data_IF_440138345265
#
_entry.id   IF_440138345265
#
_cell.length_a   1.000
_cell.length_b   1.000
_cell.length_c   1.000
_cell.angle_alpha   90.00
_cell.angle_beta   90.00
_cell.angle_gamma   90.00
#
_symmetry.space_group_name_H-M   'P 1'
#
loop_
_entity.id
_entity.type
_entity.pdbx_description
1 polymer ?
#
# COMPACT_ATOMS: atom_id res chain seq x y z
N UNK A 1 53.54 12.37 22.51
CA UNK A 1 52.84 12.38 22.07
C UNK A 1 51.38 11.48 22.52
N UNK A 2 50.46 12.55 23.01
CA UNK A 2 49.09 12.62 23.89
C UNK A 2 48.47 11.93 23.25
N UNK A 3 48.05 10.68 23.61
CA UNK A 3 46.85 9.35 23.08
C UNK A 3 45.66 10.71 22.75
N UNK A 4 45.15 11.72 22.11
CA UNK A 4 43.75 11.67 21.99
C UNK A 4 42.91 10.83 22.33
N UNK A 5 41.85 10.82 23.09
CA UNK A 5 41.11 10.28 24.01
C UNK A 5 39.94 9.79 22.55
N UNK A 6 40.21 8.65 22.00
CA UNK A 6 39.44 8.12 21.03
C UNK A 6 38.17 9.00 21.11
N UNK A 7 37.34 9.02 20.19
CA UNK A 7 35.86 9.80 20.09
C UNK A 7 34.97 9.16 20.54
N UNK A 8 35.31 8.06 20.41
CA UNK A 8 34.24 6.70 20.90
C UNK A 8 34.11 6.58 22.54
N UNK A 9 35.58 7.08 23.48
CA UNK A 9 35.05 7.17 24.54
C UNK A 9 34.11 8.25 25.32
N UNK A 10 33.59 9.19 24.13
CA UNK A 10 32.55 10.39 24.63
C UNK A 10 31.25 9.68 24.40
N UNK A 11 31.00 8.41 24.02
CA UNK A 11 29.78 7.48 23.63
C UNK A 11 29.27 6.53 24.91
N UNK A 12 28.96 6.83 26.32
CA UNK A 12 28.90 6.22 27.42
C UNK A 12 27.67 5.33 28.07
N UNK A 13 27.01 5.09 26.98
CA UNK A 13 25.64 3.78 26.96
C UNK A 13 26.33 2.88 26.30
N UNK A 14 25.87 1.50 27.33
CA UNK A 14 26.22 -0.13 27.15
C UNK A 14 26.05 -0.32 25.99
N UNK A 15 24.50 0.82 25.47
CA UNK A 15 23.41 0.17 24.22
C UNK A 15 24.31 0.17 22.95
N UNK A 16 25.13 1.00 22.80
CA UNK A 16 25.97 0.72 21.66
C UNK A 16 26.47 -0.37 21.67
N UNK A 17 26.34 -1.39 21.36
CA UNK A 17 26.82 -2.74 21.48
C UNK A 17 26.06 -3.69 20.63
N UNK A 18 26.80 -4.69 20.18
CA UNK A 18 26.67 -5.40 18.99
C UNK A 18 25.13 -6.78 19.22
N UNK A 19 24.68 -6.79 20.13
CA UNK A 19 23.46 -7.42 20.62
C UNK A 19 22.34 -6.43 20.09
N UNK A 20 22.60 -5.83 20.77
CA UNK A 20 21.48 -4.49 20.93
C UNK A 20 20.91 -4.32 19.43
N UNK A 21 21.96 -3.94 18.65
CA UNK A 21 22.02 -3.63 16.90
C UNK A 21 21.56 -5.04 16.59
N UNK A 22 22.10 -6.12 17.12
CA UNK A 22 21.36 -7.60 15.90
C UNK A 22 20.13 -7.90 16.07
N UNK A 23 19.50 -7.82 17.27
CA UNK A 23 17.85 -7.85 17.64
C UNK A 23 17.41 -6.27 16.62
N UNK A 24 17.93 -5.46 16.63
CA UNK A 24 16.87 -4.63 16.30
C UNK A 24 16.94 -5.10 14.42
N UNK A 25 18.81 -5.19 13.89
CA UNK A 25 18.44 -5.54 12.51
C UNK A 25 17.43 -7.14 12.34
N UNK A 26 17.64 -8.14 13.24
CA UNK A 26 16.53 -9.11 13.08
C UNK A 26 14.94 -8.12 12.27
N UNK A 27 14.49 -7.35 13.98
CA UNK A 27 13.08 -6.86 13.67
C UNK A 27 12.92 -6.11 12.57
N UNK A 28 13.59 -5.39 12.10
CA UNK A 28 14.10 -4.18 11.01
C UNK A 28 14.13 -5.42 9.39
N UNK A 29 14.74 -6.58 9.57
CA UNK A 29 14.63 -7.73 8.24
C UNK A 29 13.24 -7.91 8.21
N UNK A 30 12.52 -8.19 9.41
CA UNK A 30 11.39 -8.59 9.30
C UNK A 30 10.14 -7.84 9.04
N UNK A 31 10.71 -6.46 9.10
CA UNK A 31 9.67 -5.43 8.90
C UNK A 31 9.49 -5.44 7.29
N UNK A 32 10.96 -4.93 6.81
CA UNK A 32 11.15 -4.96 5.66
C UNK A 32 10.51 -5.57 4.41
N UNK A 33 10.93 -7.13 5.22
CA UNK A 33 10.37 -8.57 4.24
C UNK A 33 9.12 -8.29 4.29
N UNK A 34 7.91 -8.12 5.12
CA UNK A 34 7.22 -8.60 5.67
C UNK A 34 6.61 -7.41 4.48
N UNK A 35 7.09 -6.03 4.47
CA UNK A 35 6.50 -4.97 3.70
C UNK A 35 7.16 -4.94 2.22
N UNK A 36 8.06 -5.69 1.90
CA UNK A 36 8.20 -6.26 0.81
C UNK A 36 7.54 -6.78 -0.37
N UNK A 37 7.62 -8.00 0.33
CA UNK A 37 6.75 -8.94 -0.14
C UNK A 37 4.73 -8.42 -0.32
N UNK A 38 4.28 -8.05 0.56
CA UNK A 38 2.63 -7.38 0.63
C UNK A 38 3.11 -5.94 -0.29
N UNK A 39 3.86 -5.28 -0.35
CA UNK A 39 4.41 -4.47 -1.86
C UNK A 39 4.29 -5.16 -3.34
N UNK A 40 5.17 -6.09 -3.17
CA UNK A 40 4.83 -7.10 -4.52
C UNK A 40 3.36 -7.42 -4.79
N UNK A 41 2.61 -7.89 -4.18
CA UNK A 41 1.64 -8.51 -4.23
C UNK A 41 0.54 -7.11 -4.58
N UNK A 42 0.68 -5.85 -3.76
CA UNK A 42 -0.45 -4.76 -4.18
C UNK A 42 0.34 -4.62 -5.80
N UNK A 43 1.64 -4.71 -6.52
CA UNK A 43 2.33 -4.11 -7.71
C UNK A 43 1.46 -5.08 -8.62
N UNK A 44 1.71 -6.54 -8.30
CA UNK A 44 1.16 -7.26 -9.72
C UNK A 44 -0.13 -7.65 -10.03
N UNK A 45 -1.09 -7.05 -8.65
CA UNK A 45 -2.29 -6.71 -8.26
C UNK A 45 -2.58 -5.57 -9.65
N UNK A 46 -1.70 -4.37 -9.09
CA UNK A 46 -1.95 -2.64 -10.46
C UNK A 46 -1.36 -3.24 -11.48
N UNK A 47 -0.54 -3.89 -11.73
CA UNK A 47 0.42 -4.39 -12.99
C UNK A 47 0.63 -5.90 -13.66
N UNK A 48 -0.21 -6.75 -13.49
CA UNK A 48 -0.56 -8.19 -13.57
C UNK A 48 0.69 -8.41 -14.73
N UNK A 49 1.61 -9.75 -14.62
CA UNK A 49 1.99 -10.06 -15.71
C UNK A 49 1.18 -11.03 -16.23
N UNK A 50 1.31 -11.13 -17.98
CA UNK A 50 0.34 -11.85 -18.28
C UNK A 50 0.04 -12.93 -18.27
N UNK A 51 0.99 -13.65 -17.64
CA UNK A 51 0.29 -15.65 -17.11
C UNK A 51 -0.50 -15.15 -15.23
N UNK A 52 -0.12 -13.93 -14.77
CA UNK A 52 -0.99 -14.15 -13.95
C UNK A 52 -2.25 -13.16 -13.87
N UNK A 53 -3.29 -14.10 -13.40
CA UNK A 53 -4.69 -13.85 -13.47
C UNK A 53 -5.12 -13.55 -11.95
N UNK A 54 -5.07 -12.57 -11.23
CA UNK A 54 -5.87 -12.42 -9.81
C UNK A 54 -6.66 -12.93 -9.30
N UNK A 55 -7.16 -13.65 -8.41
CA UNK A 55 -8.40 -14.26 -7.96
C UNK A 55 -9.06 -13.36 -7.35
N UNK A 56 -10.44 -13.47 -7.90
CA UNK A 56 -11.50 -12.31 -6.99
C UNK A 56 -12.25 -12.45 -5.31
N UNK A 57 -11.50 -13.95 -5.26
CA UNK A 57 -11.52 -14.18 -3.54
C UNK A 57 -10.17 -14.46 -2.94
N UNK A 58 -10.13 -14.37 -1.43
CA UNK A 58 -10.90 -14.35 -0.14
C UNK A 58 -11.38 -12.43 -0.61
N UNK A 59 -12.65 -11.88 -0.58
CA UNK A 59 -12.80 -10.54 -0.68
C UNK A 59 -11.97 -9.56 0.04
N UNK A 60 -11.44 -9.53 1.21
CA UNK A 60 -10.55 -8.90 1.92
C UNK A 60 -9.32 -8.88 1.97
N UNK A 61 -8.53 -9.79 1.18
CA UNK A 61 -7.15 -10.34 0.84
C UNK A 61 -6.29 -9.24 0.66
N UNK A 62 -6.52 -8.52 -0.44
CA UNK A 62 -5.68 -6.90 -0.66
C UNK A 62 -5.97 -5.83 0.43
N UNK A 63 -7.10 -5.88 0.81
CA UNK A 63 -7.07 -4.87 2.28
C UNK A 63 -6.08 -5.54 3.59
N UNK A 64 -6.28 -6.97 4.08
CA UNK A 64 -5.11 -7.58 4.77
C UNK A 64 -3.71 -7.04 3.93
N UNK A 65 -3.15 -7.62 3.20
CA UNK A 65 -2.34 -7.59 2.24
C UNK A 65 -1.45 -6.22 2.22
N UNK A 66 -2.35 -4.88 2.33
CA UNK A 66 -1.78 -3.55 2.28
C UNK A 66 -2.08 -2.96 3.18
N UNK A 67 -3.07 -3.79 4.09
CA UNK A 67 -2.85 -2.85 6.10
C UNK A 67 -1.64 -3.48 6.32
N UNK A 68 -1.37 -4.79 6.18
CA UNK A 68 0.31 -5.02 6.47
C UNK A 68 1.27 -4.27 5.97
N UNK A 69 1.45 -3.87 4.70
CA UNK A 69 2.43 -3.28 4.40
C UNK A 69 2.65 -1.86 4.81
N UNK A 70 1.64 -1.80 5.27
CA UNK A 70 1.38 0.76 5.61
C UNK A 70 1.62 0.11 7.10
N UNK A 71 1.29 -0.65 7.98
CA UNK A 71 1.40 -1.18 9.51
C UNK A 71 2.69 -1.44 9.46
N UNK A 72 3.33 -2.61 8.75
CA UNK A 72 4.55 -2.78 8.86
C UNK A 72 5.81 -1.83 8.61
N UNK A 73 5.48 -0.82 7.47
CA UNK A 73 6.04 0.38 7.04
C UNK A 73 6.54 0.79 7.81
N UNK A 74 5.32 1.84 8.81
CA UNK A 74 5.35 2.42 9.65
C UNK A 74 6.02 1.40 11.42
N UNK A 75 5.87 0.58 11.36
CA UNK A 75 6.58 0.05 12.74
C UNK A 75 8.28 -0.24 12.09
N UNK A 76 8.51 0.42 10.98
CA UNK A 76 10.58 0.46 10.86
C UNK A 76 10.48 1.94 11.46
N UNK A 77 9.55 2.96 11.42
CA UNK A 77 10.09 3.91 12.10
C UNK A 77 11.11 4.32 13.43
N UNK A 78 10.67 3.80 14.21
CA UNK A 78 10.99 3.87 16.11
C UNK A 78 12.11 2.64 15.67
N UNK A 79 11.66 1.50 14.46
CA UNK A 79 13.20 0.37 14.92
C UNK A 79 14.38 0.55 14.27
N UNK A 80 14.14 1.60 12.94
CA UNK A 80 15.25 2.52 11.92
C UNK A 80 15.81 3.23 12.96
N UNK A 81 15.13 4.38 13.90
CA UNK A 81 16.02 5.47 14.83
C UNK A 81 16.28 4.90 15.60
N UNK A 82 16.34 3.59 15.86
CA UNK A 82 16.94 2.94 17.14
C UNK A 82 18.08 1.95 17.10
N UNK A 83 18.50 1.69 16.24
CA UNK A 83 18.93 0.76 14.98
C UNK A 83 20.03 1.87 14.56
N UNK A 84 19.80 3.14 14.17
CA UNK A 84 20.66 4.39 13.67
C UNK A 84 21.49 4.49 15.02
N UNK A 85 20.54 4.98 15.90
CA UNK A 85 21.25 5.56 17.54
C UNK A 85 22.07 4.57 18.15
N UNK A 86 21.46 3.33 18.21
CA UNK A 86 22.86 2.20 18.87
C UNK A 86 24.07 2.61 17.80
N UNK A 87 23.98 2.34 16.76
CA UNK A 87 25.45 2.24 15.66
C UNK A 87 25.75 3.41 15.13
N UNK A 88 25.28 4.55 15.49
CA UNK A 88 26.04 6.10 14.95
C UNK A 88 27.45 6.26 16.30
N UNK A 89 28.09 5.60 17.03
CA UNK A 89 29.20 5.91 17.16
C UNK A 89 29.87 5.12 16.21
N UNK A 90 29.85 4.22 15.35
CA UNK A 90 30.67 3.52 14.46
C UNK A 90 30.90 4.21 12.91
N UNK A 91 30.06 5.26 13.15
CA UNK A 91 30.34 6.45 11.74
C UNK A 91 31.79 7.64 12.26
N UNK A 92 31.55 7.55 13.60
CA UNK A 92 32.79 8.24 14.39
C UNK A 92 34.39 7.69 14.76
N UNK A 93 34.50 6.70 14.33
CA UNK A 93 35.43 5.35 14.34
C UNK A 93 36.53 6.03 13.37
N UNK A 94 37.67 6.37 13.82
CA UNK A 94 39.26 6.91 13.35
C UNK A 94 40.29 5.80 13.31
N UNK A 95 40.95 5.18 12.16
CA UNK A 95 40.94 6.19 10.66
C UNK A 95 39.43 5.78 10.16
N UNK A 96 38.64 5.91 9.43
CA UNK A 96 37.49 5.94 8.46
C UNK A 96 37.41 4.60 7.81
N UNK A 97 38.64 4.98 6.88
CA UNK A 97 38.58 4.19 5.94
C UNK A 97 39.60 2.71 6.39
N UNK A 98 39.46 1.70 6.60
CA UNK A 98 41.12 1.06 6.96
C UNK A 98 41.41 0.13 5.98
N UNK A 99 40.82 -0.50 4.94
CA UNK A 99 41.25 -1.32 3.60
C UNK A 99 40.48 -0.40 2.27
N UNK A 100 40.61 -1.45 1.43
CA UNK A 100 39.62 -1.35 0.28
C UNK A 100 38.15 -1.59 0.33
N UNK A 101 38.34 -3.44 1.36
CA UNK A 101 37.22 -3.99 1.59
C UNK A 101 36.54 -3.34 2.75
N UNK A 102 37.00 -2.81 3.73
CA UNK A 102 36.21 -1.74 4.76
C UNK A 102 35.36 -0.61 3.84
N UNK A 103 35.89 0.19 2.53
CA UNK A 103 35.15 0.65 2.20
C UNK A 103 33.98 0.62 1.29
N UNK A 104 34.09 -0.64 0.30
CA UNK A 104 33.05 -1.08 0.05
C UNK A 104 31.80 -1.70 1.17
N UNK A 105 32.79 -2.70 2.43
CA UNK A 105 31.46 -2.57 3.40
C UNK A 105 30.80 -1.25 3.72
N UNK A 106 31.05 -0.13 3.91
CA UNK A 106 30.72 1.09 4.17
C UNK A 106 30.05 1.48 3.41
N UNK A 107 30.49 1.38 1.84
CA UNK A 107 29.66 1.52 0.73
C UNK A 107 27.90 0.99 0.77
N UNK A 108 27.88 -0.35 0.81
CA UNK A 108 26.87 -1.53 1.46
C UNK A 108 26.08 -0.46 2.07
N UNK A 109 26.56 -0.36 3.27
CA UNK A 109 25.78 0.09 4.53
C UNK A 109 25.23 1.19 4.17
N UNK A 110 26.20 2.11 3.57
CA UNK A 110 25.68 3.48 2.92
C UNK A 110 23.99 3.64 2.32
N UNK A 111 24.35 2.48 0.78
CA UNK A 111 23.29 2.27 0.35
C UNK A 111 22.21 1.54 0.89
N UNK A 112 22.08 0.23 1.92
CA UNK A 112 20.93 0.24 2.63
C UNK A 112 20.36 1.66 3.61
N UNK A 113 21.05 1.84 4.12
CA UNK A 113 20.50 3.11 5.23
C UNK A 113 19.88 3.82 4.45
N UNK A 114 20.47 4.08 2.80
CA UNK A 114 19.89 5.66 2.07
C UNK A 114 18.35 4.93 1.54
N UNK A 115 18.40 3.67 1.04
CA UNK A 115 17.42 2.66 0.95
C UNK A 115 16.21 3.10 1.80
N UNK A 116 16.84 2.25 2.84
CA UNK A 116 15.64 2.05 4.03
C UNK A 116 15.06 3.62 4.51
N UNK A 117 15.61 4.78 4.54
CA UNK A 117 15.31 6.05 4.62
C UNK A 117 14.20 6.69 3.55
N UNK A 118 14.84 6.63 2.59
CA UNK A 118 13.71 6.64 1.09
C UNK A 118 12.80 6.25 1.43
N UNK A 119 12.18 4.32 1.54
CA UNK A 119 11.15 3.93 1.45
C UNK A 119 10.60 4.34 2.59
N UNK A 120 10.90 4.28 3.64
CA UNK A 120 10.60 5.28 5.02
C UNK A 120 9.53 6.42 4.87
N UNK A 121 10.33 7.05 4.52
CA UNK A 121 10.01 8.55 4.02
C UNK A 121 9.42 9.06 3.09
N UNK A 122 9.49 8.36 2.17
CA UNK A 122 8.37 8.35 1.16
C UNK A 122 7.19 7.54 1.40
N UNK A 123 7.14 6.59 1.52
CA UNK A 123 6.38 5.86 2.09
C UNK A 123 5.19 6.33 3.24
N UNK A 124 6.13 7.35 3.98
CA UNK A 124 4.76 8.02 5.27
C UNK A 124 4.85 9.41 4.46
N UNK A 125 5.04 9.77 3.59
CA UNK A 125 4.81 11.03 2.73
C UNK A 125 3.50 10.57 2.07
N UNK A 126 3.53 9.71 1.18
CA UNK A 126 2.47 9.15 0.75
C UNK A 126 1.20 8.45 1.17
N UNK A 127 1.51 8.18 2.37
CA UNK A 127 0.24 7.89 3.27
C UNK A 127 -0.18 9.32 3.94
N UNK A 128 0.72 10.33 4.07
CA UNK A 128 0.14 11.41 4.30
C UNK A 128 -0.21 12.46 3.46
N UNK A 129 -0.60 11.98 2.07
CA UNK A 129 -0.90 13.04 1.32
C UNK A 129 -0.51 13.95 0.74
N UNK A 130 1.24 14.08 1.29
CA UNK A 130 2.56 14.71 0.79
C UNK A 130 3.48 14.83 -0.27
N UNK A 131 2.56 14.87 -1.39
CA UNK A 131 3.29 14.89 -2.11
C UNK A 131 4.86 15.62 -3.07
N UNK A 132 5.53 16.00 -1.82
CA UNK A 132 6.74 16.79 -1.93
C UNK A 132 7.89 16.54 -2.93
N UNK A 133 7.50 15.26 -3.73
CA UNK A 133 8.43 15.25 -5.29
C UNK A 133 7.92 14.96 -6.11
N UNK A 134 9.26 15.39 -7.01
CA UNK A 134 8.76 15.38 -8.57
C UNK A 134 8.43 14.08 -9.55
N UNK A 135 9.13 12.88 -8.58
CA UNK A 135 8.82 11.40 -9.50
C UNK A 135 7.15 11.01 -8.85
N UNK A 136 7.07 9.94 -9.50
CA UNK A 136 6.17 8.85 -9.91
C UNK A 136 6.35 8.14 -8.32
N UNK A 137 6.07 8.09 -7.56
CA UNK A 137 5.97 7.36 -6.32
C UNK A 137 5.88 6.21 -6.13
N UNK A 138 5.02 5.29 -7.10
CA UNK A 138 5.25 4.06 -7.02
C UNK A 138 6.43 3.34 -7.94
N UNK A 139 6.73 3.67 -8.69
CA UNK A 139 7.98 3.50 -9.53
C UNK A 139 9.15 3.82 -8.74
N UNK A 140 9.14 4.62 -8.10
CA UNK A 140 10.53 5.18 -7.66
C UNK A 140 10.73 4.54 -6.21
N UNK A 141 9.55 4.19 -5.53
CA UNK A 141 9.47 3.16 -4.54
C UNK A 141 9.54 1.82 -4.74
N UNK A 142 9.16 1.09 -5.87
CA UNK A 142 9.00 0.15 -6.42
C UNK A 142 10.62 -0.50 -6.65
N UNK A 143 11.27 0.56 -7.42
CA UNK A 143 12.74 0.31 -8.07
C UNK A 143 13.91 0.00 -6.63
N UNK A 144 13.39 1.69 -5.71
CA UNK A 144 13.92 1.62 -4.43
C UNK A 144 13.78 0.18 -3.41
N UNK A 145 13.14 -0.34 -3.31
CA UNK A 145 12.90 -1.54 -2.95
C UNK A 145 13.72 -2.70 -2.97
N UNK A 146 13.70 -2.74 -4.48
CA UNK A 146 14.71 -3.91 -4.62
C UNK A 146 16.41 -3.85 -4.08
N UNK A 147 16.53 -2.43 -4.32
CA UNK A 147 18.03 -2.25 -4.25
C UNK A 147 18.08 -2.28 -2.67
N UNK A 148 16.78 -1.87 -1.97
CA UNK A 148 17.37 -2.05 -0.06
C UNK A 148 17.17 -3.38 -0.05
N UNK A 149 16.06 -4.40 -0.50
CA UNK A 149 15.91 -5.53 -0.35
C UNK A 149 17.28 -6.69 -1.05
N UNK A 150 17.96 -6.20 -1.83
CA UNK A 150 19.24 -6.71 -2.37
C UNK A 150 20.63 -6.20 -1.39
N UNK A 151 20.77 -4.90 -1.28
CA UNK A 151 21.19 -4.55 0.15
C UNK A 151 21.60 -5.11 1.18
N UNK A 152 20.02 -5.13 1.96
CA UNK A 152 19.68 -5.82 3.05
C UNK A 152 20.04 -7.91 2.54
N UNK A 153 20.24 -8.23 1.90
CA UNK A 153 20.43 -9.49 2.08
C UNK A 153 22.24 -9.87 1.90
N UNK A 154 22.51 -9.06 1.21
CA UNK A 154 24.39 -8.93 1.09
C UNK A 154 24.58 -8.51 2.68
N UNK A 155 23.80 -7.64 3.43
CA UNK A 155 24.00 -7.07 4.91
C UNK A 155 24.15 -7.75 5.75
N UNK A 156 22.75 -9.26 5.47
CA UNK A 156 22.79 -10.23 6.36
C UNK A 156 23.38 -10.94 6.45
N UNK A 157 23.80 -11.80 5.42
CA UNK A 157 25.50 -12.71 4.96
C UNK A 157 26.59 -12.23 5.29
N UNK A 158 26.45 -10.97 5.16
CA UNK A 158 27.86 -10.41 5.73
C UNK A 158 28.08 -10.59 7.24
N UNK A 159 27.12 -10.37 7.78
CA UNK A 159 26.79 -10.08 9.40
C UNK A 159 26.45 -11.31 10.25
N UNK A 160 26.10 -12.26 9.20
CA UNK A 160 25.68 -13.91 9.86
C UNK A 160 26.35 -14.54 10.95
N UNK A 161 27.97 -14.81 10.93
CA UNK A 161 28.46 -15.39 12.09
C UNK A 161 28.29 -14.39 12.68
N UNK A 162 28.16 -12.99 13.04
CA UNK A 162 28.29 -11.78 14.13
C UNK A 162 27.36 -11.82 14.78
N UNK A 163 26.21 -12.04 14.35
CA UNK A 163 24.03 -12.33 14.29
C UNK A 163 24.56 -13.44 15.27
N UNK A 164 24.33 -14.33 14.57
CA UNK A 164 24.62 -15.67 15.41
C UNK A 164 24.95 -15.81 16.73
N UNK A 165 26.76 -15.21 16.80
CA UNK A 165 27.68 -15.08 17.85
C UNK A 165 26.61 -14.69 19.47
N UNK A 166 26.16 -13.82 18.60
CA UNK A 166 26.02 -12.41 19.57
C UNK A 166 24.92 -12.79 19.97
N UNK A 167 23.53 -13.19 19.14
CA UNK A 167 22.11 -13.45 19.58
C UNK A 167 22.20 -15.10 20.87
N UNK A 168 23.26 -15.91 20.76
CA UNK A 168 23.04 -16.81 21.48
C UNK A 168 23.84 -17.28 22.90
N UNK A 169 25.48 -15.79 22.93
CA UNK A 169 25.98 -15.95 23.94
C UNK A 169 25.00 -15.34 25.11
N UNK A 170 24.86 -15.35 26.62
CA UNK A 170 24.21 -15.37 27.72
C UNK A 170 24.49 -13.62 28.09
N UNK A 171 23.74 -12.73 27.82
CA UNK A 171 23.87 -11.37 28.37
C UNK A 171 24.42 -11.48 29.59
N UNK A 172 25.74 -10.17 30.09
CA UNK A 172 26.17 -9.79 31.12
C UNK A 172 25.18 -8.53 31.81
N UNK A 173 25.18 -7.79 31.29
CA UNK A 173 23.84 -6.49 31.29
C UNK A 173 22.41 -6.70 31.17
N UNK A 174 21.93 -7.24 31.96
CA UNK A 174 20.25 -8.00 31.41
C UNK A 174 18.87 -6.78 31.13
N UNK A 175 19.32 -5.48 32.16
CA UNK A 175 18.01 -5.08 32.44
C UNK A 175 18.06 -3.22 31.63
N UNK A 176 18.98 -3.29 31.29
CA UNK A 176 19.12 -1.49 30.20
C UNK A 176 18.60 -2.37 28.94
N UNK A 177 19.23 -3.17 29.01
CA UNK A 177 19.25 -3.93 27.23
C UNK A 177 17.18 -4.26 26.85
N UNK A 178 17.40 -5.03 28.04
CA UNK A 178 15.94 -5.34 28.00
C UNK A 178 14.81 -4.21 28.28
N UNK A 179 14.68 -3.58 29.07
CA UNK A 179 13.52 -2.03 29.00
C UNK A 179 14.10 -1.55 27.35
N UNK A 180 15.53 -0.71 27.07
CA UNK A 180 15.30 -0.46 26.00
C UNK A 180 14.46 -1.06 24.58
N UNK A 181 14.94 -2.43 24.83
CA UNK A 181 14.31 -3.23 23.57
C UNK A 181 12.75 -3.28 23.85
N UNK A 182 12.32 -2.99 25.07
CA UNK A 182 10.98 -3.08 25.06
C UNK A 182 10.35 -1.95 24.48
N UNK A 183 10.95 -0.96 25.06
CA UNK A 183 10.24 0.45 24.73
C UNK A 183 10.68 0.51 23.01
N UNK A 184 11.35 -0.29 22.53
CA UNK A 184 11.26 -0.12 20.71
C UNK A 184 10.23 -0.82 20.33
N UNK A 185 10.33 -1.83 20.93
CA UNK A 185 8.84 -2.90 20.80
C UNK A 185 7.67 -2.29 21.14
N UNK A 186 7.50 -1.12 22.14
CA UNK A 186 5.99 -0.78 22.73
C UNK A 186 5.78 0.35 22.18
N UNK A 187 7.14 1.04 21.89
CA UNK A 187 6.50 2.18 20.50
C UNK A 187 6.39 1.44 19.07
N UNK A 188 6.81 0.59 18.18
CA UNK A 188 6.58 -0.38 17.28
C UNK A 188 5.04 -0.65 17.24
N UNK A 189 4.61 -1.15 18.30
CA UNK A 189 3.83 -1.46 18.88
C UNK A 189 2.44 -0.79 18.69
N UNK A 190 2.59 0.35 19.65
CA UNK A 190 1.84 1.69 19.48
C UNK A 190 1.10 2.10 17.85
N UNK A 191 2.41 2.14 17.55
CA UNK A 191 2.13 2.93 16.05
C UNK A 191 1.27 1.82 15.50
N UNK A 192 1.87 0.71 15.62
CA UNK A 192 1.11 -0.69 14.48
C UNK A 192 -0.56 -0.97 15.06
N UNK A 193 -0.99 -0.51 16.30
CA UNK A 193 -1.95 -0.44 16.99
C UNK A 193 -2.98 0.89 16.63
N UNK A 194 -2.17 1.91 16.56
CA UNK A 194 -2.57 3.33 15.97
C UNK A 194 -3.34 3.48 14.32
N UNK A 195 -2.45 2.80 13.66
CA UNK A 195 -3.00 2.65 12.30
C UNK A 195 -3.46 1.53 11.53
N UNK A 196 -3.31 0.40 12.77
CA UNK A 196 -4.62 -0.93 12.58
C UNK A 196 -5.93 -0.02 12.16
N UNK A 197 -6.55 0.62 13.06
CA UNK A 197 -7.95 1.04 12.83
C UNK A 197 -8.40 1.53 11.40
N UNK A 198 -7.31 1.66 10.63
CA UNK A 198 -7.71 2.57 9.15
C UNK A 198 -7.75 1.38 8.24
N UNK A 199 -6.93 -0.31 8.69
CA UNK A 199 -7.32 -0.80 7.57
C UNK A 199 -8.64 -1.98 8.15
N UNK A 200 -8.86 -1.77 8.86
CA UNK A 200 -10.11 -2.51 10.18
C UNK A 200 -10.92 -2.21 10.63
N UNK A 201 -11.94 -2.19 10.16
CA UNK A 201 -13.23 -0.96 10.52
C UNK A 201 -13.85 -1.32 11.79
N UNK A 202 -13.65 -2.60 12.78
CA UNK A 202 -14.06 -2.60 13.92
C UNK A 202 -12.60 -1.98 15.10
N UNK A 203 -11.58 -1.55 14.63
CA UNK A 203 -10.53 -0.91 15.72
C UNK A 203 -10.15 0.55 15.00
N UNK A 204 -11.33 1.04 14.60
CA UNK A 204 -11.12 2.54 13.65
C UNK A 204 -11.08 2.96 14.60
N UNK A 205 -11.70 3.19 16.18
CA UNK A 205 -11.36 4.18 17.38
C UNK A 205 -9.81 4.43 17.37
N UNK A 206 -9.01 3.45 16.97
CA UNK A 206 -7.42 3.26 17.16
C UNK A 206 -6.92 4.08 16.28
N UNK A 207 -7.93 4.93 14.92
CA UNK A 207 -7.42 5.43 14.26
C UNK A 207 -6.74 6.92 14.30
N UNK A 208 -6.51 7.44 15.86
CA UNK A 208 -5.61 8.34 16.30
C UNK A 208 -5.04 9.25 15.20
N UNK A 209 -4.26 9.10 14.74
CA UNK A 209 -3.04 9.57 13.47
C UNK A 209 -3.36 9.21 12.28
N UNK A 210 -4.79 9.03 11.88
CA UNK A 210 -5.36 8.09 10.62
C UNK A 210 -5.06 9.98 9.60
N UNK A 211 -4.54 10.09 8.34
CA UNK A 211 -5.10 11.19 7.33
C UNK A 211 -6.06 11.25 7.33
N UNK A 212 -6.67 9.66 7.20
CA UNK A 212 -8.09 9.59 6.62
C UNK A 212 -8.68 8.75 7.27
N UNK A 213 -9.93 8.95 8.29
CA UNK A 213 -10.62 8.56 9.56
C UNK A 213 -11.40 7.87 7.86
N UNK A 214 -11.99 6.37 8.63
CA UNK A 214 -12.68 5.18 8.02
C UNK A 214 -14.01 5.83 8.87
N UNK A 215 -14.86 6.13 7.78
CA UNK A 215 -16.57 6.67 8.11
C UNK A 215 -16.79 8.00 7.58
N UNK A 216 -15.40 8.81 7.50
CA UNK A 216 -15.69 10.32 7.34
C UNK A 216 -15.55 10.39 5.35
N UNK A 217 -16.62 11.31 5.37
CA UNK A 217 -16.72 11.38 3.51
C UNK A 217 -18.50 11.35 3.25
N UNK A 218 -18.65 11.65 2.06
CA UNK A 218 -20.21 11.98 1.83
C UNK A 218 -20.61 10.34 1.94
N UNK A 219 -21.67 10.19 2.13
CA UNK A 219 -22.20 8.55 2.68
C UNK A 219 -21.68 7.63 3.59
N UNK A 220 -20.78 8.42 4.46
CA UNK A 220 -19.77 7.71 5.76
C UNK A 220 -18.89 7.22 4.65
N UNK A 221 -18.22 7.58 3.73
CA UNK A 221 -17.16 6.76 2.85
C UNK A 221 -15.90 7.95 2.62
N UNK A 222 -14.43 7.68 2.44
CA UNK A 222 -13.84 8.93 2.56
C UNK A 222 -13.38 8.79 0.61
N UNK A 223 -12.94 9.73 0.80
CA UNK A 223 -12.74 10.12 -0.91
C UNK A 223 -11.37 10.03 -1.16
N UNK A 224 -10.71 9.40 -2.00
CA UNK A 224 -9.54 9.50 -2.50
C UNK A 224 -9.44 11.23 -3.65
N UNK A 225 -9.85 10.85 -4.83
CA UNK A 225 -9.52 12.16 -5.62
C UNK A 225 -11.08 12.58 -6.04
N UNK A 226 -11.16 14.09 -5.83
CA UNK A 226 -12.94 14.32 -5.99
C UNK A 226 -12.82 14.64 -7.22
N UNK A 227 -14.24 15.29 -8.03
CA UNK A 227 -14.93 15.05 -9.41
C UNK A 227 -14.15 16.51 -9.74
N UNK A 228 -13.97 17.36 -8.90
CA UNK A 228 -12.98 18.75 -9.36
C UNK A 228 -11.71 18.24 -9.31
N UNK A 229 -10.96 17.77 -8.78
CA UNK A 229 -9.50 17.60 -9.05
C UNK A 229 -9.75 16.49 -10.36
N UNK A 230 -10.68 15.65 -10.63
CA UNK A 230 -10.64 14.82 -11.43
C UNK A 230 -10.95 15.66 -13.10
N UNK A 231 -11.54 16.69 -13.22
CA UNK A 231 -11.56 17.57 -14.06
C UNK A 231 -13.83 17.10 -14.78
N UNK A 232 -13.88 16.11 -14.19
CA UNK A 232 -15.52 15.33 -14.54
C UNK A 232 -16.49 16.28 -14.26
N UNK A 233 -16.63 17.30 -13.28
CA UNK A 233 -17.77 17.86 -12.82
C UNK A 233 -18.60 17.73 -13.79
N UNK A 234 -18.44 18.64 -14.64
CA UNK A 234 -19.47 18.94 -15.94
C UNK A 234 -19.93 17.72 -16.55
N UNK A 235 -18.74 16.56 -17.13
CA UNK A 235 -19.16 15.69 -17.91
C UNK A 235 -20.12 14.59 -17.15
N UNK A 236 -20.26 14.71 -16.05
CA UNK A 236 -20.57 13.30 -14.93
C UNK A 236 -21.91 13.57 -14.82
N UNK A 237 -22.68 15.11 -14.98
CA UNK A 237 -23.56 15.87 -14.68
C UNK A 237 -24.29 15.89 -15.62
N UNK A 238 -23.78 15.37 -16.92
CA UNK A 238 -24.50 15.76 -18.10
C UNK A 238 -25.52 14.89 -18.27
N UNK A 239 -27.28 15.26 -18.09
CA UNK A 239 -28.06 14.65 -18.35
C UNK A 239 -28.42 13.39 -19.22
N UNK A 240 -28.21 13.35 -20.93
CA UNK A 240 -27.69 12.69 -21.43
C UNK A 240 -26.19 11.54 -21.19
N UNK A 241 -25.74 11.43 -20.16
CA UNK A 241 -25.33 10.32 -19.83
C UNK A 241 -25.45 9.10 -20.20
N UNK A 242 -24.67 8.17 -20.46
CA UNK A 242 -24.98 6.81 -20.81
C UNK A 242 -23.55 5.96 -20.68
N UNK A 243 -24.20 4.29 -20.32
CA UNK A 243 -22.72 3.76 -20.29
C UNK A 243 -23.14 2.64 -21.77
N UNK A 244 -21.92 2.70 -21.87
CA UNK A 244 -21.51 1.59 -23.09
C UNK A 244 -21.04 0.30 -23.25
N UNK A 245 -21.42 -0.73 -23.12
CA UNK A 245 -20.82 -2.24 -23.32
C UNK A 245 -20.24 -2.12 -24.97
N UNK A 246 -18.81 -2.19 -25.39
CA UNK A 246 -18.62 -2.35 -26.99
C UNK A 246 -17.34 -3.26 -26.74
N UNK A 247 -16.49 -3.30 -28.46
CA UNK A 247 -15.40 -4.11 -28.18
C UNK A 247 -16.11 -5.73 -28.88
N UNK A 248 -15.36 -6.75 -28.67
CA UNK A 248 -15.07 -7.70 -29.07
C UNK A 248 -16.56 -8.43 -28.43
N UNK A 249 -17.82 -7.86 -28.57
CA UNK A 249 -19.01 -8.25 -28.25
C UNK A 249 -19.85 -8.91 -29.53
N UNK A 250 -21.17 -9.55 -29.42
CA UNK A 250 -21.99 -10.28 -29.97
C UNK A 250 -22.86 -8.92 -30.18
N UNK A 251 -23.47 -8.33 -29.57
CA UNK A 251 -24.61 -6.89 -29.50
C UNK A 251 -23.98 -5.54 -29.11
N UNK A 252 -23.92 -4.78 -29.20
CA UNK A 252 -23.22 -3.18 -28.66
C UNK A 252 -24.63 -2.70 -28.17
N UNK A 253 -23.95 -2.32 -26.32
CA UNK A 253 -25.25 -1.93 -25.73
C UNK A 253 -25.05 -0.60 -25.36
N UNK A 254 -25.94 0.25 -25.00
CA UNK A 254 -25.91 1.51 -24.57
C UNK A 254 -26.99 1.62 -23.86
N UNK A 255 -26.80 2.01 -22.31
CA UNK A 255 -27.71 2.08 -21.51
C UNK A 255 -27.88 3.91 -20.68
N UNK A 256 -28.97 4.33 -21.15
CA UNK A 256 -29.33 5.26 -19.89
C UNK A 256 -29.24 5.02 -18.58
N UNK A 257 -29.09 6.27 -17.96
CA UNK A 257 -29.18 5.82 -16.62
C UNK A 257 -30.55 5.09 -15.88
N UNK A 258 -31.81 5.87 -16.52
CA UNK A 258 -33.07 5.11 -16.35
C UNK A 258 -33.32 3.46 -16.98
N UNK A 259 -32.78 3.22 -17.71
CA UNK A 259 -32.36 1.84 -18.35
C UNK A 259 -31.52 0.72 -17.44
N UNK A 260 -30.61 1.43 -17.09
CA UNK A 260 -29.62 1.22 -15.54
C UNK A 260 -30.42 0.38 -14.59
N UNK A 261 -31.27 1.79 -14.09
CA UNK A 261 -31.81 1.71 -13.00
C UNK A 261 -32.88 0.38 -12.81
N UNK A 262 -33.59 0.25 -14.37
CA UNK A 262 -34.86 -0.74 -14.68
C UNK A 262 -34.02 -2.10 -14.51
N UNK A 263 -32.83 -2.53 -15.04
CA UNK A 263 -32.09 -3.98 -15.06
C UNK A 263 -32.18 -3.89 -13.53
N UNK A 264 -32.21 -5.47 -12.69
CA UNK A 264 -31.99 -5.91 -11.51
C UNK A 264 -30.90 -5.19 -10.64
N UNK A 265 -31.34 -4.76 -9.62
CA UNK A 265 -30.42 -4.15 -8.70
C UNK A 265 -29.71 -4.83 -7.52
N UNK A 266 -28.26 -5.15 -7.31
CA UNK A 266 -27.98 -5.92 -6.35
C UNK A 266 -26.79 -4.86 -5.05
N UNK A 267 -27.00 -5.14 -3.82
CA UNK A 267 -26.56 -4.22 -2.25
C UNK A 267 -25.43 -5.29 -2.22
N UNK A 268 -24.28 -4.95 -2.25
CA UNK A 268 -23.37 -6.03 -2.08
C UNK A 268 -22.55 -5.07 -0.57
N UNK A 269 -21.68 -5.79 0.73
CA UNK A 269 -20.75 -4.93 0.95
C UNK A 269 -19.58 -5.49 0.70
N UNK A 270 -18.85 -4.49 0.70
CA UNK A 270 -17.70 -4.12 -0.09
C UNK A 270 -16.58 -3.44 0.32
N UNK A 271 -15.52 -3.84 0.47
CA UNK A 271 -14.21 -2.89 0.56
C UNK A 271 -13.75 -1.97 -0.07
N UNK A 272 -13.33 -0.60 0.16
CA UNK A 272 -12.41 0.35 -0.61
C UNK A 272 -11.11 -0.46 0.18
N UNK A 273 -10.48 -0.66 -0.49
CA UNK A 273 -9.09 -0.44 0.80
C UNK A 273 -8.23 0.25 -0.58
N UNK A 274 -7.50 1.57 -0.40
CA UNK A 274 -6.50 2.31 -0.74
C UNK A 274 -5.17 1.96 -1.10
N UNK A 275 -4.39 2.01 -2.13
CA UNK A 275 -3.13 2.08 -1.74
C UNK A 275 -2.22 2.86 -0.47
N UNK A 276 -2.96 3.99 -0.30
CA UNK A 276 -2.18 5.10 0.50
C UNK A 276 -2.63 4.18 2.15
N UNK A 277 -3.17 3.09 1.98
CA UNK A 277 -3.33 2.05 3.82
C UNK A 277 -4.25 2.19 4.59
N UNK A 278 -5.44 3.31 3.88
CA UNK A 278 -6.58 3.70 4.39
C UNK A 278 -7.60 2.56 3.72
N UNK A 279 -8.62 2.18 4.29
CA UNK A 279 -9.84 1.20 3.91
C UNK A 279 -11.09 1.32 4.73
N UNK A 280 -12.12 1.34 3.80
CA UNK A 280 -13.46 1.17 4.49
C UNK A 280 -14.58 0.07 3.60
N UNK A 281 -15.82 -0.29 4.49
CA UNK A 281 -16.39 -0.61 3.65
C UNK A 281 -17.42 -0.09 3.28
N UNK A 282 -18.57 -0.08 2.29
CA UNK A 282 -19.40 0.46 1.92
C UNK A 282 -20.40 -0.71 1.54
N UNK A 283 -21.99 -0.31 1.88
CA UNK A 283 -23.01 -1.19 1.32
C UNK A 283 -22.90 -0.73 -0.49
N UNK A 284 -22.78 -1.25 -1.75
CA UNK A 284 -22.81 -1.00 -3.13
C UNK A 284 -23.87 -1.31 -3.60
N UNK A 285 -24.55 -0.17 -4.25
CA UNK A 285 -25.83 -1.27 -4.71
C UNK A 285 -25.68 -0.94 -6.35
N UNK A 286 -26.13 -1.47 -7.24
CA UNK A 286 -26.26 -1.46 -8.63
C UNK A 286 -26.08 -2.49 -9.72
N UNK A 287 -25.60 -2.78 -10.89
CA UNK A 287 -25.95 -3.64 -11.64
C UNK A 287 -24.62 -4.75 -11.99
N UNK A 288 -24.82 -5.50 -11.54
CA UNK A 288 -23.62 -6.98 -11.92
C UNK A 288 -23.13 -7.01 -13.24
N UNK A 289 -21.72 -6.43 -13.39
CA UNK A 289 -21.29 -6.60 -14.54
C UNK A 289 -21.25 -7.99 -15.17
N UNK A 290 -21.04 -8.96 -14.65
CA UNK A 290 -20.99 -10.42 -15.56
C UNK A 290 -22.65 -10.39 -16.29
N UNK A 291 -23.76 -9.75 -15.48
CA UNK A 291 -25.28 -9.84 -16.10
C UNK A 291 -25.02 -8.60 -17.41
N UNK A 292 -24.56 -7.55 -17.17
CA UNK A 292 -24.29 -6.79 -18.89
C UNK A 292 -23.44 -7.70 -19.78
N UNK A 293 -22.53 -7.99 -19.02
CA UNK A 293 -21.31 -8.32 -20.44
C UNK A 293 -22.47 -9.82 -20.80
N UNK A 294 -23.03 -10.75 -20.12
CA UNK A 294 -24.08 -11.69 -20.75
C UNK A 294 -24.50 -11.26 -21.35
N UNK A 295 -25.63 -10.49 -21.47
CA UNK A 295 -26.40 -9.67 -22.72
C UNK A 295 -25.52 -9.34 -24.12
N UNK A 296 -24.43 -9.36 -23.70
CA UNK A 296 -23.83 -8.55 -24.51
C UNK A 296 -23.30 -9.64 -25.45
N UNK A 297 -23.17 -10.74 -24.86
CA UNK A 297 -22.65 -12.30 -25.75
C UNK A 297 -20.95 -12.23 -25.51
N UNK A 298 -20.87 -11.55 -24.61
CA UNK A 298 -19.07 -11.82 -23.98
C UNK A 298 -18.93 -13.28 -23.47
N UNK A 299 -17.83 -13.42 -24.49
CA UNK A 299 -16.95 -14.89 -24.42
C UNK A 299 -16.47 -14.97 -22.35
N UNK A 300 -16.51 -16.22 -22.22
CA UNK A 300 -16.48 -16.21 -20.44
C UNK A 300 -14.91 -16.38 -20.26
N UNK A 301 -14.02 -16.16 -21.25
CA UNK A 301 -12.25 -15.78 -20.61
C UNK A 301 -11.92 -14.08 -21.21
N UNK A 302 -12.76 -13.85 -22.04
CA UNK A 302 -12.81 -12.34 -22.20
C UNK A 302 -12.29 -11.31 -20.99
N UNK A 303 -11.27 -10.27 -21.60
CA UNK A 303 -10.26 -9.36 -21.12
C UNK A 303 -11.51 -8.13 -21.10
N UNK A 304 -11.45 -7.55 -19.76
CA UNK A 304 -12.76 -5.99 -20.10
C UNK A 304 -11.63 -5.04 -19.39
N UNK A 305 -12.20 -3.77 -19.91
CA UNK A 305 -11.28 -2.58 -19.80
C UNK A 305 -12.65 -1.95 -19.68
N UNK A 306 -12.43 -1.46 -18.11
CA UNK A 306 -13.88 0.00 -17.79
C UNK A 306 -12.95 1.55 -18.24
N UNK A 307 -13.66 2.12 -18.85
CA UNK A 307 -13.41 3.84 -19.24
C UNK A 307 -14.29 4.62 -17.86
N UNK A 308 -13.24 5.34 -17.47
CA UNK A 308 -13.54 6.98 -16.97
C UNK A 308 -14.03 8.13 -18.04
N UNK A 309 -15.01 8.76 -17.74
CA UNK A 309 -14.82 10.26 -18.28
C UNK A 309 -13.71 11.08 -18.05
N UNK A 310 -12.93 10.50 -16.96
CA UNK A 310 -11.50 11.58 -16.88
C UNK A 310 -10.67 11.63 -18.36
N UNK A 311 -9.92 12.90 -18.38
CA UNK A 311 -9.09 13.21 -19.91
C UNK A 311 -7.46 12.09 -19.61
N UNK A 312 -7.21 12.00 -18.27
CA UNK A 312 -5.78 12.27 -17.92
C UNK A 312 -5.93 11.33 -16.84
N UNK A 313 -4.28 11.21 -16.37
CA UNK A 313 -4.42 9.95 -15.06
C UNK A 313 -4.30 8.44 -15.46
N UNK A 314 -3.18 7.70 -14.91
CA UNK A 314 -3.03 6.52 -14.81
C UNK A 314 -4.13 5.42 -14.78
N UNK A 315 -5.17 5.88 -13.77
CA UNK A 315 -6.43 5.00 -13.58
C UNK A 315 -7.83 5.55 -13.70
N UNK A 316 -7.30 6.00 -15.16
CA UNK A 316 -8.73 6.95 -15.51
C UNK A 316 -9.68 5.10 -16.55
N UNK A 317 -8.45 4.34 -16.60
CA UNK A 317 -9.19 2.59 -16.80
C UNK A 317 -9.06 1.60 -16.39
N UNK A 318 -9.37 0.99 -16.01
CA UNK A 318 -8.66 -0.41 -15.13
C UNK A 318 -9.37 -2.18 -16.19
N UNK A 319 -8.50 -2.42 -15.99
CA UNK A 319 -9.18 -4.54 -16.76
C UNK A 319 -9.13 -5.11 -15.34
N UNK A 320 -10.29 -5.36 -15.57
CA UNK A 320 -11.06 -6.21 -14.62
C UNK A 320 -10.83 -7.70 -15.53
N UNK A 321 -10.53 -8.52 -15.19
CA UNK A 321 -10.20 -9.63 -15.78
C UNK A 321 -10.94 -10.63 -15.07
N UNK A 322 -11.38 -11.95 -16.26
CA UNK A 322 -12.60 -13.27 -16.11
C UNK A 322 -12.65 -13.72 -14.22
N UNK A 323 -11.74 -13.48 -13.64
CA UNK A 323 -12.18 -13.91 -12.09
C UNK A 323 -12.93 -12.66 -11.60
N UNK A 324 -12.48 -11.01 -11.56
CA UNK A 324 -13.37 -10.75 -11.61
C UNK A 324 -14.71 -9.79 -11.99
N UNK A 325 -14.90 -9.92 -13.08
CA UNK A 325 -16.35 -9.46 -13.83
C UNK A 325 -17.01 -10.76 -14.11
N UNK A 326 -16.80 -11.65 -13.82
CA UNK A 326 -17.73 -13.20 -13.27
C UNK A 326 -18.41 -13.08 -12.25
N UNK A 327 -17.58 -12.48 -10.87
CA UNK A 327 -17.63 -12.15 -9.54
C UNK A 327 -19.40 -11.95 -9.14
N UNK A 328 -19.96 -12.67 -9.03
CA UNK A 328 -21.41 -12.21 -8.38
C UNK A 328 -21.40 -10.79 -7.80
N UNK A 329 -20.20 -10.36 -7.25
CA UNK A 329 -20.27 -9.19 -6.63
C UNK A 329 -19.39 -8.07 -6.76
N UNK A 330 -19.17 -8.02 -8.30
CA UNK A 330 -18.84 -6.91 -9.05
C UNK A 330 -19.53 -6.50 -9.12
N UNK A 331 -20.09 -4.75 -9.03
CA UNK A 331 -20.95 -4.11 -9.88
C UNK A 331 -20.63 -3.21 -10.46
N UNK A 332 -21.18 -2.68 -11.28
CA UNK A 332 -21.06 -0.99 -11.48
C UNK A 332 -22.58 -0.75 -11.05
N UNK A 333 -21.90 -0.29 -9.38
CA UNK A 333 -22.27 0.68 -8.64
C UNK A 333 -22.67 2.08 -8.99
N UNK A 334 -24.38 2.57 -8.25
CA UNK A 334 -24.94 3.85 -8.69
C UNK A 334 -25.43 3.99 -7.99
N UNK A 335 -25.32 3.29 -6.37
CA UNK A 335 -26.04 3.29 -5.43
C UNK A 335 -24.84 3.36 -3.72
N UNK A 336 -24.36 3.90 -2.63
CA UNK A 336 -23.72 4.11 -1.57
C UNK A 336 -24.16 4.25 -0.32
N UNK A 337 -24.25 3.19 0.36
CA UNK A 337 -25.43 3.32 1.57
C UNK A 337 -26.33 3.78 1.71
N UNK A 338 -26.85 3.42 0.65
CA UNK A 338 -28.73 3.53 0.70
C UNK A 338 -29.01 4.90 0.06
N UNK A 339 -27.64 5.19 -0.29
CA UNK A 339 -28.01 6.94 -1.46
C UNK A 339 -27.67 6.42 -2.73
N UNK A 340 -28.08 7.64 -3.45
CA UNK A 340 -27.08 7.90 -5.12
C UNK A 340 -26.01 8.16 -4.50
N UNK A 341 -24.97 7.89 -5.50
CA UNK A 341 -23.43 8.09 -5.68
C UNK A 341 -23.44 9.41 -5.40
N UNK A 342 -22.27 10.15 -4.55
CA UNK A 342 -21.83 11.01 -4.52
C UNK A 342 -20.95 11.59 -5.61
N UNK A 343 -21.16 12.48 -6.14
CA UNK A 343 -20.14 12.96 -7.43
C UNK A 343 -18.63 12.84 -7.08
N UNK A 344 -18.16 12.86 -5.68
CA UNK A 344 -16.52 12.30 -5.51
C UNK A 344 -16.56 10.81 -5.23
N UNK A 345 -17.48 10.22 -5.10
CA UNK A 345 -17.59 8.80 -5.21
C UNK A 345 -17.98 8.31 -6.66
N UNK A 346 -17.87 9.09 -7.69
CA UNK A 346 -17.97 8.63 -9.25
C UNK A 346 -19.56 8.01 -9.29
N UNK A 347 -20.27 9.17 -8.95
CA UNK A 347 -21.86 9.60 -9.79
C UNK A 347 -21.19 9.73 -11.24
N UNK A 348 -22.07 8.95 -12.40
CA UNK A 348 -23.01 8.38 -12.49
C UNK A 348 -23.44 6.89 -11.93
N UNK A 349 -21.81 6.28 -12.46
CA UNK A 349 -21.88 5.25 -12.29
C UNK A 349 -20.30 4.93 -12.04
N UNK A 350 -19.84 3.86 -11.00
CA UNK A 350 -18.53 3.38 -10.43
C UNK A 350 -18.09 1.73 -10.97
N UNK A 351 -17.01 1.10 -11.00
CA UNK A 351 -16.99 0.04 -10.43
C UNK A 351 -16.45 -0.18 -9.27
N UNK A 352 -17.26 -1.26 -8.83
CA UNK A 352 -16.22 -2.08 -7.45
C UNK A 352 -16.68 -3.73 -7.57
N UNK A 353 -15.39 -4.07 -7.29
CA UNK A 353 -15.26 -5.71 -7.24
C UNK A 353 -14.41 -6.07 -6.16
N UNK A 354 -14.81 -6.90 -5.47
CA UNK A 354 -14.19 -8.34 -4.48
C UNK A 354 -12.24 -7.90 -4.63
N UNK A 355 -11.40 -7.93 -3.77
CA UNK A 355 -10.02 -8.20 -3.92
C UNK A 355 -9.27 -7.88 -4.67
N UNK A 356 -9.37 -6.22 -4.93
CA UNK A 356 -9.16 -5.34 -5.72
C UNK A 356 -8.34 -3.85 -5.23
N UNK A 357 -6.92 -3.45 -5.84
CA UNK A 357 -6.91 -2.21 -5.01
C UNK A 357 -8.02 -1.00 -5.65
N UNK A 358 -8.40 0.05 -4.66
CA UNK A 358 -8.91 0.99 -4.75
C UNK A 358 -8.62 2.13 -5.75
N UNK A 359 -7.35 2.15 -5.97
CA UNK A 359 -6.88 3.29 -7.48
C UNK A 359 -7.83 2.28 -8.78
N UNK A 360 -8.09 0.86 -8.69
CA UNK A 360 -8.70 0.07 -10.00
C UNK A 360 -10.39 -0.08 -9.92
N UNK A 361 -10.66 0.70 -8.88
CA UNK A 361 -12.22 0.46 -8.77
C UNK A 361 -12.95 1.77 -9.37
N UNK A 362 -12.06 1.93 -10.91
CA UNK A 362 -12.95 3.13 -11.53
C UNK A 362 -14.04 3.78 -11.21
N UNK A 363 -14.15 5.31 -11.28
CA UNK A 363 -15.33 6.19 -10.93
C UNK A 363 -15.36 6.74 -12.23
N UNK A 364 -17.02 7.61 -12.37
CA UNK A 364 -17.57 8.29 -13.32
C UNK A 364 -17.67 7.20 -14.99
N UNK A 365 -17.76 5.90 -14.24
CA UNK A 365 -17.45 5.47 -15.73
C UNK A 365 -18.56 5.85 -16.95
N UNK A 366 -18.08 5.31 -18.10
CA UNK A 366 -19.19 5.77 -19.69
C UNK A 366 -18.53 4.91 -20.13
N UNK A 367 -17.65 3.77 -20.81
CA UNK A 367 -17.39 2.42 -21.35
C UNK A 367 -17.33 1.41 -20.96
N UNK A 368 -17.74 0.32 -21.08
CA UNK A 368 -16.86 -1.04 -20.80
C UNK A 368 -16.96 -1.65 -22.59
N UNK A 369 -15.28 -2.25 -22.22
CA UNK A 369 -14.67 -2.45 -23.37
C UNK A 369 -14.15 -3.88 -23.22
N UNK A 370 -14.94 -4.81 -24.24
CA UNK A 370 -14.40 -5.96 -24.22
C UNK A 370 -13.05 -6.32 -25.36
N UNK A 371 -11.92 -6.91 -24.54
CA UNK A 371 -10.72 -6.94 -25.87
C UNK A 371 -10.32 -8.03 -26.36
#
# INVERSE_FOLDING_TARGET
>A
MVRQPSVLGRFSSRLHDERTASWLGIWLGVSFGVAFLTGLISHFMQQPPDWLRWPSRPVNLYRVTQGLHVIGGLATIPLLLAKMWTVYPKLFQWPPLRSARHAVERGLIFLLVAAALFQMVTGLLNIAYWYAFPFFFTVAHYWTSYILIGALIIHVVNEWAKVQRTVMKRPEDGVDRRAFLFTVAAASGAVMLTTVGETFSPLARLAVLAPRRPGVGPARLPVNTSAVAAGVTTTARKPDWTLTVTGQVERELTFTMAELRALPQHTERLPISCVEGWSASGDWTGVRLRDLLRMAGVAADAQVRVESLQRGGPYRKSWVDPPHWRDPLTLLALDLNGAPLDLDHGSPCRLIAPNRPGVLQTKWLHTVVVA
#
